data_IF_027944237682
#
_entry.id   IF_027944237682
#
_cell.length_a   1.000
_cell.length_b   1.000
_cell.length_c   1.000
_cell.angle_alpha   90.00
_cell.angle_beta   90.00
_cell.angle_gamma   90.00
#
_symmetry.space_group_name_H-M   'P 1'
#
loop_
_entity.id
_entity.type
_entity.pdbx_description
1 polymer ?
#
# COMPACT_ATOMS: atom_id res chain seq x y z
N UNK A 1 -47.04 -19.82 44.40
CA UNK A 1 -46.65 -18.85 44.06
C UNK A 1 -45.58 -19.67 43.02
N UNK A 2 -46.44 -18.62 41.52
CA UNK A 2 -45.68 -19.18 40.37
C UNK A 2 -44.44 -18.17 40.07
N UNK A 3 -42.92 -18.77 40.16
CA UNK A 3 -41.99 -17.19 39.55
C UNK A 3 -42.22 -17.96 38.08
N UNK A 4 -42.08 -17.01 36.61
CA UNK A 4 -42.13 -17.09 35.70
C UNK A 4 -40.45 -16.88 35.68
N UNK A 5 -40.27 -18.00 34.63
CA UNK A 5 -38.49 -18.42 34.66
C UNK A 5 -38.08 -17.18 33.46
N UNK A 6 -37.56 -16.45 33.33
CA UNK A 6 -37.06 -15.62 32.06
C UNK A 6 -35.87 -16.32 31.13
N UNK A 7 -36.20 -16.37 30.35
CA UNK A 7 -35.20 -17.44 29.22
C UNK A 7 -34.52 -16.12 28.43
N UNK A 8 -33.50 -15.77 28.72
CA UNK A 8 -32.22 -14.87 28.12
C UNK A 8 -31.76 -15.24 26.46
N UNK A 9 -32.62 -15.00 25.64
CA UNK A 9 -32.64 -15.16 24.63
C UNK A 9 -31.11 -14.23 24.18
N UNK A 10 -29.92 -14.94 23.98
CA UNK A 10 -28.38 -14.47 23.62
C UNK A 10 -29.00 -14.32 22.56
N UNK A 11 -28.99 -13.02 21.63
CA UNK A 11 -28.62 -12.40 20.71
C UNK A 11 -27.05 -13.01 19.77
N UNK A 12 -27.14 -14.13 18.76
CA UNK A 12 -25.96 -14.18 17.95
C UNK A 12 -25.12 -12.61 17.38
N UNK A 13 -24.38 -12.22 17.86
CA UNK A 13 -24.00 -10.85 16.34
C UNK A 13 -23.72 -11.92 15.52
N UNK A 14 -24.09 -11.54 14.20
CA UNK A 14 -23.48 -11.71 12.87
C UNK A 14 -22.63 -11.19 12.53
N UNK A 15 -21.17 -11.66 12.19
CA UNK A 15 -20.01 -10.92 11.28
C UNK A 15 -20.78 -10.12 10.40
N UNK A 16 -20.39 -8.62 11.00
CA UNK A 16 -19.85 -7.57 10.33
C UNK A 16 -19.66 -8.10 8.55
N UNK A 17 -20.64 -7.88 7.63
CA UNK A 17 -20.56 -7.65 6.43
C UNK A 17 -20.02 -6.95 6.04
N UNK A 18 -18.39 -7.56 5.12
CA UNK A 18 -17.35 -7.25 4.39
C UNK A 18 -18.62 -6.03 3.48
N UNK A 19 -17.76 -4.45 3.85
CA UNK A 19 -18.70 -3.42 2.83
C UNK A 19 -18.44 -4.00 1.37
N UNK A 20 -19.22 -3.24 0.46
CA UNK A 20 -19.01 -3.95 -0.79
C UNK A 20 -18.06 -3.27 -1.68
N UNK A 21 -17.59 -2.29 -1.29
CA UNK A 21 -16.61 -1.55 -1.78
C UNK A 21 -14.97 -1.67 -1.49
N UNK A 22 -15.20 -2.56 0.04
CA UNK A 22 -14.15 -3.27 0.32
C UNK A 22 -13.37 -4.71 -0.39
N UNK A 23 -14.94 -5.21 -0.45
CA UNK A 23 -14.84 -6.40 -1.31
C UNK A 23 -13.98 -6.26 -2.82
N UNK A 24 -14.70 -5.61 -3.42
CA UNK A 24 -14.41 -5.06 -4.80
C UNK A 24 -12.35 -4.49 -4.68
N UNK A 25 -12.23 -3.79 -3.97
CA UNK A 25 -10.40 -3.45 -3.74
C UNK A 25 -9.87 -4.65 -3.89
N UNK A 26 -10.66 -5.35 -2.57
CA UNK A 26 -9.53 -6.94 -2.91
C UNK A 26 -9.52 -7.63 -3.89
N UNK A 27 -10.53 -7.55 -4.92
CA UNK A 27 -10.84 -8.25 -6.08
C UNK A 27 -9.86 -7.54 -7.01
N UNK A 28 -10.10 -6.08 -7.54
CA UNK A 28 -8.62 -5.36 -7.86
C UNK A 28 -7.17 -5.65 -7.41
N UNK A 29 -6.84 -5.82 -6.39
CA UNK A 29 -5.93 -6.21 -5.53
C UNK A 29 -4.93 -7.84 -5.68
N UNK A 30 -6.08 -8.38 -6.09
CA UNK A 30 -6.42 -9.80 -6.84
C UNK A 30 -6.12 -9.80 -8.22
N UNK A 31 -6.44 -9.27 -9.37
CA UNK A 31 -6.56 -9.12 -10.32
C UNK A 31 -5.41 -8.11 -11.10
N UNK A 32 -4.75 -7.56 -10.22
CA UNK A 32 -3.45 -6.68 -10.60
C UNK A 32 -2.39 -7.48 -9.98
N UNK A 33 -1.60 -8.66 -11.30
CA UNK A 33 -0.34 -9.46 -10.85
C UNK A 33 0.81 -8.96 -11.60
N UNK A 34 0.98 -7.79 -11.84
CA UNK A 34 1.53 -6.42 -12.20
C UNK A 34 1.21 -5.16 -12.45
N UNK A 35 1.82 -4.33 -12.31
CA UNK A 35 1.35 -3.01 -12.73
C UNK A 35 3.12 -2.29 -12.83
N UNK A 36 3.03 -1.57 -14.04
CA UNK A 36 3.76 -0.17 -13.75
C UNK A 36 3.13 1.38 -14.26
N UNK A 37 3.35 2.27 -13.45
CA UNK A 37 2.94 3.61 -13.87
C UNK A 37 4.06 4.78 -13.17
N UNK A 38 3.76 5.88 -13.79
CA UNK A 38 4.53 6.88 -13.62
C UNK A 38 4.06 7.40 -11.95
N UNK A 39 4.88 7.72 -10.91
CA UNK A 39 4.07 8.13 -9.95
C UNK A 39 5.25 9.81 -9.57
N UNK A 40 4.51 10.85 -8.86
CA UNK A 40 4.81 11.84 -8.40
C UNK A 40 4.49 11.76 -6.27
N UNK A 41 5.57 11.96 -5.59
CA UNK A 41 5.49 12.54 -4.35
C UNK A 41 5.94 13.19 -3.97
N UNK A 42 5.24 13.41 -2.99
CA UNK A 42 4.79 14.84 -1.92
C UNK A 42 5.16 14.60 -0.59
N UNK A 43 6.35 15.05 -0.32
CA UNK A 43 6.28 15.27 1.13
C UNK A 43 5.73 16.33 2.24
N UNK A 44 5.50 16.63 3.45
CA UNK A 44 4.81 17.48 4.21
C UNK A 44 5.26 19.12 3.81
N UNK A 45 6.53 19.15 3.11
CA UNK A 45 6.72 20.33 3.13
C UNK A 45 6.33 20.43 1.43
N UNK A 46 5.90 20.09 1.04
CA UNK A 46 5.61 20.17 -0.47
C UNK A 46 6.53 20.09 -1.65
N UNK A 47 7.92 19.20 -0.92
CA UNK A 47 8.98 18.85 -2.10
C UNK A 47 8.34 17.80 -2.52
N UNK A 48 8.43 17.91 -4.14
CA UNK A 48 7.86 16.91 -5.17
C UNK A 48 9.33 16.17 -5.99
N UNK A 49 8.97 14.40 -5.77
CA UNK A 49 9.77 13.75 -6.25
C UNK A 49 9.45 12.65 -7.14
N UNK A 50 9.75 12.39 -8.12
CA UNK A 50 8.84 11.74 -9.39
C UNK A 50 9.51 10.42 -9.55
N UNK A 51 9.07 9.57 -10.65
CA UNK A 51 9.76 8.25 -10.92
C UNK A 51 8.81 7.22 -11.86
N UNK A 52 8.94 6.19 -11.40
CA UNK A 52 8.45 5.03 -12.15
C UNK A 52 8.26 3.96 -11.01
N UNK A 53 7.01 3.83 -11.02
CA UNK A 53 6.80 2.43 -9.90
C UNK A 53 6.67 1.59 -11.01
N UNK A 54 7.11 -0.19 -10.36
CA UNK A 54 6.80 -1.02 -10.73
C UNK A 54 6.25 -2.13 -9.74
N UNK A 55 5.18 -2.65 -9.84
CA UNK A 55 4.54 -3.83 -8.66
C UNK A 55 4.49 -5.11 -9.66
N UNK A 56 4.90 -5.78 -8.69
CA UNK A 56 4.32 -7.57 -9.23
C UNK A 56 4.25 -8.14 -8.15
N UNK A 57 3.36 -9.10 -8.60
CA UNK A 57 3.02 -9.93 -6.95
C UNK A 57 3.71 -11.05 -7.30
N UNK A 58 3.54 -12.24 -5.72
CA UNK A 58 3.49 -11.45 -4.65
C UNK A 58 4.79 -10.12 -4.01
N UNK A 59 4.00 -9.58 -3.32
CA UNK A 59 5.63 -8.65 -2.60
C UNK A 59 6.23 -7.69 -3.24
N UNK A 60 6.36 -7.72 -4.38
CA UNK A 60 7.40 -7.14 -5.31
C UNK A 60 7.25 -5.75 -5.68
N UNK A 61 7.56 -4.59 -5.65
CA UNK A 61 7.48 -3.37 -5.80
C UNK A 61 9.48 -2.53 -6.01
N UNK A 62 9.37 -1.67 -6.42
CA UNK A 62 10.36 -0.73 -6.79
C UNK A 62 9.74 0.83 -7.06
N UNK A 63 10.32 1.69 -6.16
CA UNK A 63 10.07 3.11 -6.57
C UNK A 63 11.48 3.31 -7.31
N UNK A 64 11.50 3.35 -8.32
CA UNK A 64 13.00 4.19 -9.65
C UNK A 64 12.34 5.48 -9.23
N UNK A 65 13.13 6.44 -8.48
CA UNK A 65 12.95 7.77 -8.80
C UNK A 65 13.89 8.45 -9.79
N UNK A 66 13.36 9.68 -10.54
CA UNK A 66 14.08 10.47 -11.37
C UNK A 66 15.45 10.30 -11.37
N UNK A 67 16.22 10.53 -12.37
CA UNK A 67 18.10 10.82 -12.33
C UNK A 67 18.47 11.98 -11.71
N UNK A 68 19.52 11.53 -10.97
CA UNK A 68 19.90 12.40 -10.12
C UNK A 68 19.49 12.59 -8.28
N UNK A 69 18.47 11.49 -8.82
CA UNK A 69 17.53 11.59 -7.19
C UNK A 69 18.78 10.01 -6.56
N UNK A 70 19.35 10.24 -5.13
CA UNK A 70 19.94 8.67 -5.28
C UNK A 70 19.33 8.23 -4.13
N UNK A 71 18.15 7.92 -4.43
CA UNK A 71 16.79 7.17 -3.47
C UNK A 71 16.83 5.66 -3.99
N UNK A 72 16.67 4.76 -3.74
CA UNK A 72 15.57 3.72 -4.38
C UNK A 72 14.96 2.82 -3.35
N UNK A 73 13.74 2.75 -3.45
CA UNK A 73 12.45 1.73 -2.00
C UNK A 73 12.48 0.78 -3.15
N UNK A 74 12.99 -0.70 -2.37
CA UNK A 74 12.06 -1.99 -3.47
C UNK A 74 11.89 -2.90 -2.47
N UNK A 75 10.50 -3.31 -2.35
CA UNK A 75 10.59 -4.69 -1.82
C UNK A 75 9.96 -5.84 -2.95
N UNK A 76 11.00 -6.75 -1.91
CA UNK A 76 11.40 -7.80 -2.78
C UNK A 76 10.68 -9.50 -2.52
N UNK A 77 9.53 -9.00 -1.63
CA UNK A 77 8.51 -9.82 -1.25
C UNK A 77 8.53 -10.32 -0.17
N UNK A 78 9.36 -10.09 0.86
CA UNK A 78 9.56 -10.40 2.22
C UNK A 78 9.88 -8.92 3.48
N UNK A 79 10.48 -8.22 2.66
CA UNK A 79 11.41 -6.63 3.26
C UNK A 79 10.94 -5.54 2.07
N UNK A 80 10.59 -4.48 2.57
CA UNK A 80 10.71 -3.23 2.15
C UNK A 80 12.21 -2.89 2.10
N UNK A 81 12.96 -2.62 1.50
CA UNK A 81 14.58 -1.59 1.47
C UNK A 81 13.84 -0.50 1.30
N UNK A 82 14.55 0.29 2.04
CA UNK A 82 15.14 1.84 1.20
C UNK A 82 16.31 1.94 1.66
N UNK A 83 17.10 2.39 0.73
CA UNK A 83 18.42 2.53 0.11
C UNK A 83 18.69 4.39 -0.38
N UNK A 84 19.73 4.80 0.41
CA UNK A 84 20.47 6.04 0.02
C UNK A 84 21.54 5.91 0.02
N UNK A 85 22.02 5.70 -1.62
CA UNK A 85 23.31 5.69 -2.36
C UNK A 85 24.23 7.06 -1.90
N UNK A 86 23.72 8.20 -1.31
CA UNK A 86 24.33 9.36 -1.51
C UNK A 86 25.01 9.02 -0.23
N UNK A 87 24.67 8.59 1.20
CA UNK A 87 25.12 8.28 2.46
C UNK A 87 25.42 6.79 2.49
N UNK A 88 25.29 6.04 1.70
CA UNK A 88 25.14 4.79 2.12
C UNK A 88 24.74 4.39 3.25
N UNK A 89 23.51 4.78 2.86
CA UNK A 89 22.58 4.34 4.33
C UNK A 89 21.36 3.16 3.22
N UNK A 90 21.10 2.17 4.14
CA UNK A 90 20.75 0.71 4.17
C UNK A 90 19.35 0.62 4.83
N UNK A 91 18.10 0.61 5.06
CA UNK A 91 17.01 0.34 6.50
C UNK A 91 16.48 -0.99 5.46
N UNK A 92 15.67 -1.11 6.61
CA UNK A 92 14.84 -2.79 6.01
C UNK A 92 13.53 -2.66 7.00
N UNK A 93 12.37 -2.70 6.40
CA UNK A 93 11.34 -3.20 6.90
C UNK A 93 10.16 -4.38 6.88
N UNK A 94 9.46 -5.07 7.30
CA UNK A 94 9.33 -6.28 7.50
C UNK A 94 7.71 -5.77 6.60
N UNK A 95 7.69 -6.92 5.04
CA UNK A 95 6.27 -6.56 4.87
C UNK A 95 5.05 -7.07 5.26
N UNK A 96 5.02 -8.37 6.09
CA UNK A 96 4.47 -8.89 6.87
C UNK A 96 3.95 -8.13 7.72
N UNK A 97 2.43 -7.84 8.01
CA UNK A 97 1.88 -7.29 9.17
C UNK A 97 1.82 -6.00 8.98
N UNK A 98 2.59 -5.36 7.94
CA UNK A 98 2.82 -3.51 8.09
C UNK A 98 1.29 -3.83 6.83
N UNK A 99 0.89 -2.26 7.07
CA UNK A 99 -0.34 -1.94 6.24
C UNK A 99 0.19 -1.98 4.64
N UNK A 100 1.44 -1.63 4.50
CA UNK A 100 1.82 -1.61 2.90
C UNK A 100 1.04 -2.87 2.73
N UNK A 101 1.39 -4.01 3.45
CA UNK A 101 1.21 -5.46 3.05
C UNK A 101 -0.16 -5.68 2.19
N UNK A 102 -1.06 -4.93 2.77
CA UNK A 102 -2.82 -5.08 1.84
C UNK A 102 -2.26 -4.68 0.61
N UNK A 103 -1.35 -3.83 -0.15
CA UNK A 103 -0.65 -3.54 -1.07
C UNK A 103 0.00 -4.69 -1.91
N UNK A 104 0.89 -5.41 -1.01
CA UNK A 104 1.80 -6.04 -1.90
C UNK A 104 1.36 -7.33 -1.69
N UNK A 105 0.23 -8.17 -0.40
CA UNK A 105 -0.22 -9.38 -0.51
C UNK A 105 -1.64 -9.27 -0.51
N UNK A 106 -2.42 -9.67 -1.76
CA UNK A 106 -3.69 -9.52 -2.67
C UNK A 106 -4.16 -10.74 -1.72
N UNK A 107 -3.67 -11.95 -1.58
CA UNK A 107 -3.73 -13.14 -0.50
C UNK A 107 -4.38 -13.33 0.63
N UNK A 108 -4.06 -12.04 1.30
CA UNK A 108 -4.48 -11.76 2.58
C UNK A 108 -6.27 -11.14 2.71
N UNK A 109 -6.93 -11.41 3.51
CA UNK A 109 -7.92 -10.90 4.14
C UNK A 109 -7.70 -9.48 4.55
N UNK A 110 -8.06 -8.44 4.08
CA UNK A 110 -7.50 -7.24 4.33
C UNK A 110 -8.61 -6.46 5.41
N UNK A 111 -9.82 -7.06 5.47
CA UNK A 111 -11.03 -6.63 6.10
C UNK A 111 -10.56 -6.38 7.46
N UNK A 112 -9.42 -7.25 8.18
CA UNK A 112 -8.88 -6.34 9.43
C UNK A 112 -8.08 -5.68 9.34
N UNK A 113 -8.00 -5.19 8.55
CA UNK A 113 -6.65 -4.09 8.72
C UNK A 113 -7.50 -3.00 7.84
N UNK A 114 -8.11 -2.63 7.09
CA UNK A 114 -8.97 -1.73 5.93
C UNK A 114 -10.09 -1.52 6.31
N UNK A 115 -10.30 -0.13 6.31
CA UNK A 115 -11.91 0.38 6.03
C UNK A 115 -12.23 0.85 5.27
N UNK A 116 -13.23 1.24 4.58
CA UNK A 116 -14.09 1.74 3.35
C UNK A 116 -14.35 3.52 4.08
N UNK A 117 -13.15 4.30 3.63
CA UNK A 117 -13.61 6.36 4.66
C UNK A 117 -14.62 6.73 3.65
N UNK A 118 -15.59 7.42 4.12
CA UNK A 118 -16.50 8.13 3.30
C UNK A 118 -15.72 9.44 2.20
N UNK A 119 -16.44 9.12 1.13
CA UNK A 119 -15.78 10.47 -0.05
C UNK A 119 -16.85 10.65 -0.71
N UNK A 120 -16.78 12.28 -0.84
CA UNK A 120 -17.58 12.79 -1.66
C UNK A 120 -17.83 12.60 -2.63
N UNK A 121 -17.36 12.18 -3.39
CA UNK A 121 -17.65 11.74 -4.94
C UNK A 121 -17.42 10.33 -5.38
N UNK A 122 -18.54 9.76 -5.60
CA UNK A 122 -19.14 8.69 -5.73
C UNK A 122 -18.29 7.84 -6.49
N UNK A 123 -17.31 8.43 -7.22
CA UNK A 123 -16.45 7.48 -8.28
C UNK A 123 -15.38 7.46 -7.57
N UNK A 124 -14.98 7.42 -5.96
CA UNK A 124 -13.71 7.30 -5.66
C UNK A 124 -14.48 6.70 -4.39
N UNK A 125 -13.05 5.64 -4.27
CA UNK A 125 -12.86 4.65 -2.92
C UNK A 125 -12.08 5.08 -2.50
N UNK A 126 -11.97 5.64 -1.11
CA UNK A 126 -10.86 5.86 -0.57
C UNK A 126 -10.93 4.26 0.71
N UNK A 127 -9.48 3.64 0.98
CA UNK A 127 -9.47 2.72 2.30
C UNK A 127 -8.52 3.24 3.03
N UNK A 128 -8.88 3.11 3.95
CA UNK A 128 -7.45 3.42 5.39
C UNK A 128 -7.17 2.26 5.85
N UNK A 129 -5.58 1.90 5.81
CA UNK A 129 -5.23 0.19 6.68
C UNK A 129 -4.07 0.96 7.08
N UNK A 130 -4.87 0.51 8.26
CA UNK A 130 -4.02 0.59 10.14
C UNK A 130 -3.72 -0.96 10.83
N UNK A 131 -2.44 -1.25 11.32
CA UNK A 131 -2.96 -2.31 12.12
C UNK A 131 -2.55 -1.66 13.52
N UNK A 132 -3.91 -1.86 14.54
CA UNK A 132 -3.96 -1.12 16.03
C UNK A 132 -3.13 -1.95 16.55
N UNK A 133 -2.49 -3.03 16.44
CA UNK A 133 -1.61 -3.86 17.44
C UNK A 133 0.00 -3.07 17.15
N UNK A 134 0.09 -2.52 16.11
CA UNK A 134 1.29 -2.08 15.97
C UNK A 134 1.42 -0.51 15.11
N UNK A 135 0.97 0.36 15.89
CA UNK A 135 1.00 1.50 15.93
C UNK A 135 2.53 2.01 14.66
N UNK A 136 3.20 1.89 15.19
CA UNK A 136 4.95 1.44 14.74
C UNK A 136 5.14 1.46 13.11
N UNK A 137 3.90 0.51 12.56
CA UNK A 137 3.65 0.79 11.31
C UNK A 137 3.26 1.73 10.64
N UNK A 138 2.57 3.24 11.31
CA UNK A 138 1.74 3.73 10.50
C UNK A 138 0.64 3.57 9.80
N UNK A 139 0.00 4.23 8.93
CA UNK A 139 -1.36 4.35 8.28
C UNK A 139 -0.97 4.55 7.08
N UNK A 140 -1.82 3.93 6.15
CA UNK A 140 -1.96 4.06 4.52
C UNK A 140 -3.25 4.09 4.41
N UNK A 141 -3.59 5.28 3.67
CA UNK A 141 -4.77 5.82 2.65
C UNK A 141 -4.57 5.42 1.42
N UNK A 142 -5.06 4.40 0.53
CA UNK A 142 -5.26 4.31 -0.91
C UNK A 142 -6.61 5.13 -1.59
N UNK A 143 -6.18 4.78 -2.22
CA UNK A 143 -7.24 5.83 -3.44
C UNK A 143 -7.30 5.36 -4.31
N UNK A 144 -8.87 4.84 -4.67
CA UNK A 144 -8.99 4.25 -5.88
C UNK A 144 -10.22 4.76 -6.66
N UNK A 145 -10.03 5.46 -8.02
CA UNK A 145 -11.11 5.22 -8.81
C UNK A 145 -11.87 4.70 -9.42
N UNK A 146 -13.28 4.31 -9.22
CA UNK A 146 -14.31 3.36 -10.11
C UNK A 146 -13.98 3.78 -11.52
N UNK A 147 -13.59 2.84 -12.45
CA UNK A 147 -12.98 3.09 -13.75
C UNK A 147 -13.08 1.08 -14.56
N UNK A 148 -13.84 0.88 -15.49
CA UNK A 148 -14.23 0.00 -16.39
C UNK A 148 -13.13 -0.15 -17.05
N UNK A 149 -11.92 0.96 -17.26
CA UNK A 149 -10.52 0.19 -17.68
C UNK A 149 -9.68 -0.17 -16.96
N UNK A 150 -10.13 -0.22 -15.49
CA UNK A 150 -9.29 -1.12 -14.76
C UNK A 150 -9.54 -2.60 -14.67
N UNK A 151 -8.48 -3.32 -13.86
CA UNK A 151 -9.08 -4.58 -13.49
C UNK A 151 -9.89 -4.60 -12.43
N UNK A 152 -10.86 -5.41 -12.45
CA UNK A 152 -11.90 -5.22 -11.34
C UNK A 152 -12.95 -4.02 -11.21
N UNK A 153 -12.61 -2.89 -12.20
CA UNK A 153 -13.57 -1.62 -12.10
C UNK A 153 -12.64 -1.03 -11.74
N UNK A 154 -11.73 -1.08 -11.14
CA UNK A 154 -10.77 -0.33 -10.32
C UNK A 154 -9.41 0.20 -11.10
N UNK A 155 -9.11 1.75 -10.75
CA UNK A 155 -7.62 1.92 -10.75
C UNK A 155 -7.23 2.83 -9.55
N UNK A 156 -6.40 2.12 -9.07
CA UNK A 156 -5.28 2.63 -7.92
C UNK A 156 -4.73 3.89 -8.55
N UNK A 157 -5.23 5.16 -7.63
CA UNK A 157 -4.60 7.03 -8.30
C UNK A 157 -3.48 7.41 -7.16
N UNK A 158 -3.69 6.21 -5.93
CA UNK A 158 -2.07 6.97 -5.50
C UNK A 158 -2.81 6.38 -3.80
N UNK A 159 -1.67 6.66 -2.92
CA UNK A 159 -1.71 6.63 -1.22
C UNK A 159 -1.74 7.91 -0.79
N UNK A 160 -2.05 7.61 0.37
CA UNK A 160 -0.97 8.90 1.35
C UNK A 160 -0.67 8.01 2.40
N UNK A 161 0.32 7.75 2.78
CA UNK A 161 1.65 7.39 4.08
C UNK A 161 1.23 8.26 5.27
N UNK A 162 1.12 7.38 6.18
CA UNK A 162 1.39 8.49 7.78
C UNK A 162 2.46 7.53 8.76
N UNK A 163 3.99 7.84 8.82
CA UNK A 163 4.65 7.45 9.50
C UNK A 163 4.13 7.20 11.22
N UNK A 164 4.53 6.13 12.15
CA UNK A 164 4.75 7.07 13.32
C UNK A 164 4.77 8.06 14.14
N UNK A 165 5.04 8.71 13.27
CA UNK A 165 6.03 10.62 13.80
C UNK A 165 4.25 11.41 13.02
N UNK A 166 3.37 10.79 12.55
CA UNK A 166 2.37 11.36 11.53
C UNK A 166 3.54 11.82 10.41
N UNK A 167 4.59 12.10 10.28
CA UNK A 167 5.12 12.79 8.93
C UNK A 167 4.02 12.01 7.54
N UNK A 168 3.68 12.90 6.73
CA UNK A 168 2.67 12.60 6.21
C UNK A 168 3.40 12.24 4.11
N UNK A 169 3.35 11.28 3.66
CA UNK A 169 3.97 10.88 2.31
C UNK A 169 2.55 10.81 1.40
N UNK A 170 2.86 11.58 0.12
CA UNK A 170 1.85 11.28 -0.67
C UNK A 170 2.36 10.56 -2.20
N UNK A 171 1.70 9.99 -2.30
CA UNK A 171 2.00 9.24 -3.78
C UNK A 171 0.60 9.30 -4.64
N UNK A 172 1.04 10.00 -5.75
CA UNK A 172 -0.26 10.04 -6.94
C UNK A 172 0.57 9.38 -8.44
N UNK A 173 -0.27 8.46 -8.87
CA UNK A 173 0.48 7.84 -9.80
C UNK A 173 -0.57 7.92 -10.99
N UNK A 174 -0.10 8.05 -12.09
CA UNK A 174 -0.73 8.45 -13.75
C UNK A 174 -0.25 7.51 -14.69
N UNK A 175 -0.42 7.24 -15.99
CA UNK A 175 -0.29 6.15 -16.99
C UNK A 175 -0.44 4.49 -15.83
N UNK A 176 -0.95 3.97 -15.43
CA UNK A 176 -1.17 2.75 -15.09
C UNK A 176 -1.43 1.83 -15.99
N UNK A 177 0.05 1.16 -15.95
CA UNK A 177 -0.52 -0.37 -17.10
C UNK A 177 -0.28 -1.75 -16.46
N UNK A 178 -1.70 -2.41 -16.42
CA UNK A 178 -1.77 -3.53 -15.71
C UNK A 178 -1.44 -4.89 -16.37
N UNK A 179 -0.93 -5.97 -15.51
CA UNK A 179 -0.60 -7.18 -16.23
C UNK A 179 0.13 -7.05 -17.37
N UNK A 180 1.45 -6.26 -17.04
CA UNK A 180 2.14 -6.69 -18.33
C UNK A 180 3.86 -7.07 -17.44
N UNK A 181 4.08 -7.99 -18.54
CA UNK A 181 5.47 -8.65 -18.22
C UNK A 181 6.60 -7.47 -17.40
N UNK A 182 7.01 -7.94 -16.49
CA UNK A 182 8.26 -7.21 -15.13
C UNK A 182 8.76 -8.57 -15.41
N UNK A 183 10.28 -8.13 -15.52
CA UNK A 183 11.61 -9.05 -15.06
C UNK A 183 11.79 -9.14 -13.39
N UNK A 184 11.87 -10.39 -12.99
CA UNK A 184 12.14 -10.34 -11.75
C UNK A 184 13.79 -9.50 -11.48
N UNK A 185 14.27 -9.53 -12.67
CA UNK A 185 15.42 -8.81 -12.48
C UNK A 185 15.67 -7.19 -11.96
N UNK A 186 14.10 -6.69 -11.81
CA UNK A 186 13.72 -5.39 -12.32
C UNK A 186 13.75 -4.81 -10.22
N UNK A 187 13.67 -6.07 -9.78
CA UNK A 187 13.90 -6.23 -7.97
C UNK A 187 14.65 -6.31 -7.13
N UNK A 188 15.85 -6.45 -7.77
CA UNK A 188 17.44 -6.39 -7.89
C UNK A 188 17.84 -4.94 -7.63
N UNK A 189 18.78 -4.92 -6.30
CA UNK A 189 19.86 -3.71 -6.25
C UNK A 189 20.71 -4.34 -5.52
N UNK A 190 21.72 -3.27 -5.81
CA UNK A 190 23.07 -3.51 -4.73
C UNK A 190 23.13 -2.44 -3.53
N UNK A 191 23.78 -2.97 -3.00
CA UNK A 191 23.91 -2.09 -1.42
C UNK A 191 24.93 -1.12 -1.95
N UNK A 192 24.50 0.49 -1.16
CA UNK A 192 24.88 1.57 -1.15
C UNK A 192 26.37 1.20 -0.48
N UNK A 193 27.46 1.66 -0.76
CA UNK A 193 28.96 1.55 -0.67
C UNK A 193 28.63 3.02 0.55
N UNK A 194 28.79 2.92 1.60
CA UNK A 194 29.74 3.75 2.83
C UNK A 194 30.41 4.30 1.87
N UNK A 195 30.35 5.57 1.19
CA UNK A 195 31.50 6.20 0.87
C UNK A 195 32.02 6.54 1.77
N UNK A 196 33.70 6.18 1.56
CA UNK A 196 34.99 6.55 2.18
C UNK A 196 35.20 7.73 1.86
N UNK A 197 35.82 8.43 3.20
CA UNK A 197 36.61 9.81 3.07
C UNK A 197 37.22 9.67 1.48
N UNK A 198 37.00 10.71 0.47
CA UNK A 198 37.40 11.15 -0.49
C UNK A 198 38.95 12.13 0.01
N UNK A 199 39.96 11.00 -0.46
CA UNK A 199 41.20 11.56 0.09
C UNK A 199 41.62 12.95 -0.49
#
# INVERSE_FOLDING_TARGET
>A
LFVPAFVATAAIAAPAATSPDLAKVQEHLRAVQSMTAAFSQYDRNGKTLTGTLSLKQPGKMRFQYQKGVPILIVADGKSLWFLDYQVGQKQRWPIGGSPLGVLLDPRKDISRFAKVMPTADPSVISVDASDPKHPEYGRITLVFERNAAGPAGLILRGWVALDAQNNRTTIRLSDPKFNVPISDGTFRFNDPVRGGPRK
#
